data_IF_423761822365
#
_entry.id   IF_423761822365
#
_cell.length_a   1.000
_cell.length_b   1.000
_cell.length_c   1.000
_cell.angle_alpha   90.00
_cell.angle_beta   90.00
_cell.angle_gamma   90.00
#
_symmetry.space_group_name_H-M   'P 1'
#
loop_
_entity.id
_entity.type
_entity.pdbx_description
1 polymer ?
#
# COMPACT_ATOMS: atom_id res chain seq x y z
N UNK A 1 15.04 8.39 -61.50
CA UNK A 1 15.18 9.20 -60.14
C UNK A 1 14.58 10.33 -59.90
N UNK A 2 13.53 10.73 -58.98
CA UNK A 2 12.98 12.06 -59.51
C UNK A 2 13.55 12.88 -58.62
N UNK A 3 14.54 13.86 -59.05
CA UNK A 3 15.41 15.22 -59.02
C UNK A 3 14.30 15.82 -58.07
N UNK A 4 14.34 15.69 -56.49
CA UNK A 4 13.42 16.29 -55.89
C UNK A 4 14.12 17.48 -55.15
N UNK A 5 14.45 18.60 -55.66
CA UNK A 5 15.45 19.76 -55.29
C UNK A 5 14.50 20.86 -54.38
N UNK A 6 14.95 20.70 -53.20
CA UNK A 6 14.44 20.90 -52.18
C UNK A 6 13.74 22.48 -52.60
N UNK A 7 13.04 23.63 -52.79
CA UNK A 7 13.12 24.59 -52.85
C UNK A 7 13.24 25.45 -51.30
N UNK A 8 13.46 26.97 -51.95
CA UNK A 8 14.58 27.69 -50.52
C UNK A 8 13.46 27.93 -49.76
N UNK A 9 12.32 28.09 -49.73
CA UNK A 9 10.92 27.81 -49.12
C UNK A 9 11.17 26.76 -47.74
N UNK A 10 11.72 25.65 -48.28
CA UNK A 10 11.14 24.23 -48.12
C UNK A 10 12.36 23.92 -46.94
N UNK A 11 13.65 24.50 -47.63
CA UNK A 11 14.98 24.20 -46.71
C UNK A 11 14.68 25.53 -45.38
N UNK A 12 13.98 26.68 -45.92
CA UNK A 12 13.83 27.46 -44.33
C UNK A 12 13.14 26.75 -43.78
N UNK A 13 11.83 26.31 -43.93
CA UNK A 13 11.17 25.96 -42.97
C UNK A 13 11.24 24.33 -42.47
N UNK A 14 11.95 23.53 -42.89
CA UNK A 14 12.54 22.56 -42.39
C UNK A 14 13.93 23.17 -41.47
N UNK A 15 14.68 24.05 -41.71
CA UNK A 15 15.35 24.32 -40.95
C UNK A 15 15.04 24.91 -39.26
N UNK A 16 14.40 25.91 -39.69
CA UNK A 16 13.23 26.48 -38.60
C UNK A 16 12.89 25.69 -37.54
N UNK A 17 11.75 24.49 -38.56
CA UNK A 17 10.90 23.50 -37.41
C UNK A 17 11.87 22.98 -36.68
N UNK A 18 13.26 22.31 -37.48
CA UNK A 18 14.10 21.50 -36.76
C UNK A 18 14.95 22.40 -35.72
N UNK A 19 15.41 23.69 -35.87
CA UNK A 19 15.69 24.28 -34.52
C UNK A 19 14.65 24.48 -33.83
N UNK A 20 13.46 25.03 -34.07
CA UNK A 20 12.74 25.18 -32.90
C UNK A 20 12.16 23.87 -32.43
N UNK A 21 11.85 22.89 -32.80
CA UNK A 21 11.83 21.47 -32.15
C UNK A 21 12.98 21.22 -31.16
N UNK A 22 14.41 21.17 -31.55
CA UNK A 22 15.21 21.03 -30.59
C UNK A 22 14.80 22.24 -29.45
N UNK A 23 14.89 22.86 -29.77
CA UNK A 23 14.63 23.74 -28.26
C UNK A 23 13.60 24.09 -27.72
N UNK A 24 12.93 23.98 -28.32
CA UNK A 24 11.22 23.13 -27.06
C UNK A 24 11.25 21.84 -26.56
N UNK A 25 12.19 20.84 -27.31
CA UNK A 25 12.20 19.45 -26.96
C UNK A 25 13.26 19.69 -25.61
N UNK A 26 14.66 20.65 -25.63
CA UNK A 26 15.36 21.04 -24.64
C UNK A 26 14.48 21.51 -23.26
N UNK A 27 13.51 22.57 -23.45
CA UNK A 27 12.90 22.99 -22.30
C UNK A 27 11.92 22.13 -22.02
N UNK A 28 11.31 20.71 -22.67
CA UNK A 28 10.03 19.87 -22.17
C UNK A 28 10.58 18.99 -22.01
N UNK A 29 12.10 18.48 -22.05
CA UNK A 29 12.32 17.36 -21.95
C UNK A 29 12.69 17.20 -20.01
N UNK A 30 13.18 18.12 -19.14
CA UNK A 30 13.87 17.76 -17.73
C UNK A 30 12.04 18.33 -17.11
N UNK A 31 10.98 18.28 -17.58
CA UNK A 31 9.44 18.76 -17.10
C UNK A 31 8.97 17.14 -17.13
N UNK A 32 9.31 16.49 -18.00
CA UNK A 32 8.68 15.47 -18.65
C UNK A 32 9.43 14.30 -17.91
N UNK A 33 11.11 14.75 -17.67
CA UNK A 33 11.05 13.18 -17.23
C UNK A 33 11.46 13.51 -15.43
N UNK A 34 10.52 14.63 -14.84
CA UNK A 34 10.36 14.87 -13.71
C UNK A 34 9.03 14.59 -13.49
N UNK A 35 8.39 14.73 -14.33
CA UNK A 35 6.87 13.99 -13.89
C UNK A 35 6.65 12.55 -14.04
N UNK A 36 8.09 11.98 -15.18
CA UNK A 36 8.08 10.15 -14.60
C UNK A 36 8.81 9.72 -13.76
N UNK A 37 10.11 10.37 -13.44
CA UNK A 37 10.77 9.76 -12.95
C UNK A 37 10.33 8.91 -11.51
N UNK A 38 9.31 9.71 -10.99
CA UNK A 38 9.17 8.46 -9.75
C UNK A 38 8.79 7.69 -10.25
N UNK A 39 8.22 6.79 -11.22
CA UNK A 39 7.45 6.02 -12.04
C UNK A 39 8.85 5.30 -12.37
N UNK A 40 9.89 5.37 -12.53
CA UNK A 40 10.67 4.94 -13.51
C UNK A 40 12.04 4.84 -12.12
N UNK A 41 11.92 5.39 -10.86
CA UNK A 41 12.81 4.62 -9.65
C UNK A 41 11.93 3.11 -9.47
N UNK A 42 13.08 2.83 -8.76
CA UNK A 42 12.86 1.38 -8.79
C UNK A 42 12.47 1.21 -6.70
N UNK A 43 11.41 1.00 -6.59
CA UNK A 43 11.26 0.87 -5.00
C UNK A 43 12.04 -0.26 -4.29
N UNK A 44 12.75 -0.01 -3.97
CA UNK A 44 13.83 -0.92 -3.23
C UNK A 44 12.80 -1.51 -2.21
N UNK A 45 12.77 -3.05 -1.66
CA UNK A 45 11.59 -3.47 -0.66
C UNK A 45 12.34 -3.33 0.58
N UNK A 46 11.76 -2.47 1.32
CA UNK A 46 11.76 -2.38 2.57
C UNK A 46 10.78 -3.52 3.18
N UNK A 47 11.37 -4.87 3.08
CA UNK A 47 9.65 -5.44 3.21
C UNK A 47 9.20 -6.20 4.64
N UNK A 48 9.88 -5.06 5.80
CA UNK A 48 9.63 -5.06 7.18
C UNK A 48 10.00 -4.69 8.33
N UNK A 49 8.84 -3.72 8.63
CA UNK A 49 8.79 -2.28 9.65
C UNK A 49 8.78 -2.93 11.13
N UNK A 50 9.73 -3.24 12.21
CA UNK A 50 9.95 -3.39 13.22
C UNK A 50 8.85 -2.50 13.86
N UNK A 51 7.87 -3.31 14.89
CA UNK A 51 7.11 -2.77 16.12
C UNK A 51 7.37 -3.07 17.40
N UNK A 52 7.16 -2.07 18.08
CA UNK A 52 7.68 -1.70 19.81
C UNK A 52 7.05 -3.04 20.33
N UNK A 53 6.33 -3.74 20.07
CA UNK A 53 5.95 -5.24 20.58
C UNK A 53 6.72 -6.45 20.18
N UNK A 54 7.33 -7.02 21.32
CA UNK A 54 7.76 -8.27 21.90
C UNK A 54 6.79 -9.34 21.05
N UNK A 55 7.41 -10.24 20.51
CA UNK A 55 6.29 -11.85 20.48
C UNK A 55 6.01 -12.36 21.24
N UNK A 56 6.74 -12.27 23.01
CA UNK A 56 6.46 -13.00 24.17
C UNK A 56 5.07 -12.57 24.89
N UNK A 57 5.16 -10.86 24.67
CA UNK A 57 3.90 -10.21 25.16
C UNK A 57 2.46 -10.47 24.31
N UNK A 58 2.22 -11.40 23.33
CA UNK A 58 1.30 -11.52 22.89
C UNK A 58 0.73 -12.63 23.46
N UNK A 59 -0.72 -12.35 23.04
CA UNK A 59 -1.70 -12.92 23.73
C UNK A 59 -2.45 -13.73 22.59
N UNK A 60 -3.50 -14.33 22.93
CA UNK A 60 -4.49 -15.02 22.07
C UNK A 60 -5.49 -14.57 21.34
N UNK A 61 -5.92 -12.95 22.46
CA UNK A 61 -6.59 -12.01 22.06
C UNK A 61 -5.80 -10.97 21.05
N UNK A 62 -6.69 -10.53 20.16
CA UNK A 62 -6.44 -9.33 18.99
C UNK A 62 -6.14 -8.63 20.32
N UNK A 63 -5.21 -7.82 19.68
CA UNK A 63 -4.24 -6.67 20.01
C UNK A 63 -3.82 -5.78 19.18
N UNK A 64 -3.68 -3.93 19.23
CA UNK A 64 -3.93 -3.57 18.24
C UNK A 64 -2.58 -2.91 18.61
N UNK A 65 -1.59 -2.69 17.26
CA UNK A 65 -0.35 -2.70 17.38
C UNK A 65 -0.15 -1.89 16.02
N UNK A 66 0.50 -0.76 16.80
CA UNK A 66 0.88 0.43 14.96
C UNK A 66 1.87 0.48 14.98
N UNK A 67 2.12 0.80 13.95
CA UNK A 67 4.42 0.62 13.08
C UNK A 67 3.97 1.72 12.53
N UNK A 68 4.97 2.19 12.33
CA UNK A 68 5.50 3.43 11.56
C UNK A 68 6.23 3.55 10.65
N UNK A 69 5.93 3.91 9.22
CA UNK A 69 7.26 3.80 8.24
C UNK A 69 7.09 4.74 7.56
N UNK A 70 8.30 4.94 6.70
CA UNK A 70 8.62 5.83 5.79
C UNK A 70 7.94 5.56 4.08
N UNK A 71 6.84 6.61 3.88
CA UNK A 71 5.87 6.71 2.86
C UNK A 71 6.50 7.32 1.79
N UNK A 72 7.23 7.02 0.40
CA UNK A 72 7.82 7.99 -0.18
C UNK A 72 6.40 7.91 -1.87
N UNK A 73 6.33 9.51 -1.43
CA UNK A 73 4.94 9.85 -2.29
C UNK A 73 5.64 10.49 -3.56
N UNK A 74 5.97 10.03 -4.66
CA UNK A 74 6.54 10.56 -5.82
C UNK A 74 8.19 11.20 -5.07
N UNK A 75 7.68 12.68 -5.18
CA UNK A 75 8.94 13.74 -4.72
C UNK A 75 8.99 13.85 -3.10
N UNK A 76 7.76 13.61 -2.58
CA UNK A 76 7.74 13.85 -0.85
C UNK A 76 8.21 12.06 -0.16
N UNK A 77 8.52 12.55 1.26
CA UNK A 77 8.56 11.34 2.25
C UNK A 77 7.90 11.69 3.15
N UNK A 78 7.13 10.86 4.21
CA UNK A 78 6.42 10.95 4.73
C UNK A 78 6.06 10.08 5.83
N UNK A 79 6.51 10.02 7.03
CA UNK A 79 6.39 8.82 8.07
C UNK A 79 4.79 8.94 8.37
N UNK A 80 4.38 7.46 7.78
CA UNK A 80 2.89 7.08 8.35
C UNK A 80 2.76 6.34 8.97
N UNK A 81 1.80 6.25 10.15
CA UNK A 81 1.69 4.95 10.86
C UNK A 81 0.16 4.62 10.64
N UNK A 82 0.86 3.18 10.68
CA UNK A 82 -0.82 1.80 10.04
C UNK A 82 -0.83 1.29 11.55
N UNK A 83 -1.83 0.63 11.50
CA UNK A 83 -2.08 -0.59 12.67
C UNK A 83 -1.94 -1.65 11.74
N UNK A 84 -1.92 -2.54 12.70
CA UNK A 84 -2.59 -3.68 12.66
C UNK A 84 -2.97 -4.77 13.92
N UNK A 85 -3.80 -5.81 13.64
CA UNK A 85 -4.69 -6.20 14.84
C UNK A 85 -3.97 -7.85 14.84
N UNK A 86 -2.67 -7.79 16.02
CA UNK A 86 -1.94 -9.12 16.18
C UNK A 86 -2.35 -9.96 17.13
N UNK A 87 -2.69 -11.32 17.19
CA UNK A 87 -2.73 -12.29 18.22
C UNK A 87 -1.67 -13.24 18.04
N UNK A 88 -1.31 -14.47 18.81
CA UNK A 88 -0.74 -15.61 18.83
C UNK A 88 -1.87 -16.76 18.60
N UNK A 89 -2.12 -17.86 17.09
CA UNK A 89 -2.74 -18.70 17.44
C UNK A 89 -1.52 -20.00 17.74
N UNK A 90 -1.72 -20.15 18.82
CA UNK A 90 -0.70 -21.73 19.21
C UNK A 90 0.49 -21.21 18.83
N UNK A 91 1.47 -21.62 18.01
CA UNK A 91 2.61 -20.95 17.68
C UNK A 91 2.66 -20.16 16.54
N UNK A 92 1.77 -19.55 16.13
CA UNK A 92 1.59 -18.79 14.56
C UNK A 92 1.15 -17.35 15.39
N UNK A 93 1.95 -16.22 14.53
CA UNK A 93 1.33 -15.22 14.72
C UNK A 93 0.85 -14.88 13.71
N UNK A 94 -0.30 -14.03 14.14
CA UNK A 94 -1.50 -13.70 13.03
C UNK A 94 -1.21 -11.91 13.47
N UNK A 95 -1.56 -11.50 12.13
CA UNK A 95 -1.94 -9.84 11.98
C UNK A 95 -2.40 -9.72 10.88
N UNK A 96 -3.41 -8.97 11.50
CA UNK A 96 -4.74 -8.82 10.05
C UNK A 96 -4.57 -7.10 10.22
N UNK A 97 -4.85 -7.09 9.09
CA UNK A 97 -5.41 -5.40 8.42
C UNK A 97 -6.68 -5.15 8.92
N UNK A 98 -7.12 -4.11 9.54
CA UNK A 98 -8.35 -3.27 10.36
C UNK A 98 -9.09 -2.78 9.43
N UNK A 99 -8.47 -2.96 8.19
CA UNK A 99 -9.37 -1.98 7.39
C UNK A 99 -10.38 -3.20 6.43
N UNK A 100 -11.68 -2.32 6.74
CA UNK A 100 -12.94 -3.32 6.04
C UNK A 100 -13.04 -3.19 4.91
N UNK A 101 -12.95 -4.67 4.46
CA UNK A 101 -13.47 -4.43 2.77
C UNK A 101 -15.11 -4.27 2.15
N UNK A 102 -15.61 -3.30 3.24
CA UNK A 102 -17.00 -2.90 2.27
C UNK A 102 -16.15 -1.43 1.62
N UNK A 103 -15.74 -0.41 2.44
CA UNK A 103 -15.33 1.17 2.05
C UNK A 103 -14.03 1.17 3.27
N UNK A 104 -13.21 0.82 3.59
CA UNK A 104 -12.33 0.80 4.68
C UNK A 104 -12.06 1.96 5.71
N UNK A 105 -13.31 1.67 6.36
CA UNK A 105 -13.51 2.19 8.02
C UNK A 105 -12.41 0.93 8.96
N UNK A 106 -11.99 1.69 9.68
CA UNK A 106 -11.39 0.65 10.48
C UNK A 106 -12.14 -0.40 11.15
N UNK A 107 -12.05 -1.19 11.46
CA UNK A 107 -12.77 -2.40 12.10
C UNK A 107 -11.89 -2.20 13.78
N UNK A 108 -12.91 -2.98 14.55
CA UNK A 108 -12.29 -3.34 16.35
C UNK A 108 -12.66 -4.37 16.44
N UNK A 109 -11.49 -4.78 17.44
CA UNK A 109 -11.76 -6.01 17.94
C UNK A 109 -12.62 -6.07 19.25
N UNK A 110 -13.66 -6.99 19.46
CA UNK A 110 -15.34 -7.22 20.18
C UNK A 110 -15.74 -5.56 20.27
N UNK A 111 -15.89 -5.17 19.19
CA UNK A 111 -16.57 -3.65 19.12
C UNK A 111 -18.09 -3.86 19.38
N UNK A 112 -18.82 -4.43 19.01
CA UNK A 112 -20.02 -5.34 19.44
C UNK A 112 -20.30 -6.49 20.92
N UNK A 113 -21.12 -5.57 21.15
CA UNK A 113 -21.67 -6.50 22.57
C UNK A 113 -22.33 -8.04 22.58
N UNK A 114 -22.99 -8.12 21.30
CA UNK A 114 -23.50 -9.03 21.73
C UNK A 114 -22.26 -10.46 20.04
N UNK A 115 -21.48 -9.69 20.04
CA UNK A 115 -20.25 -10.54 19.15
C UNK A 115 -18.88 -10.48 19.86
N UNK A 116 -18.63 -10.72 21.01
CA UNK A 116 -17.47 -10.28 21.79
C UNK A 116 -16.09 -10.79 21.04
N UNK A 117 -16.11 -12.05 20.74
CA UNK A 117 -15.29 -12.91 19.39
C UNK A 117 -15.08 -12.66 17.91
N UNK A 118 -15.43 -11.41 17.14
CA UNK A 118 -15.39 -11.02 15.94
C UNK A 118 -14.98 -9.60 16.32
N UNK A 119 -14.42 -9.33 14.86
CA UNK A 119 -14.06 -7.65 14.32
C UNK A 119 -15.51 -7.52 13.80
N UNK A 120 -15.97 -5.96 14.22
CA UNK A 120 -17.01 -5.49 14.17
C UNK A 120 -16.63 -4.34 13.59
N UNK A 121 -16.91 -3.55 12.35
CA UNK A 121 -17.21 -2.25 11.75
C UNK A 121 -18.17 -1.51 11.97
N UNK A 122 -18.19 -0.39 13.16
CA UNK A 122 -19.11 0.03 13.40
C UNK A 122 -19.97 1.19 12.23
N UNK A 123 -19.47 1.47 11.03
CA UNK A 123 -19.94 2.07 9.97
C UNK A 123 -20.88 1.71 9.57
N UNK A 124 -21.88 0.41 9.63
CA UNK A 124 -22.79 -0.27 8.73
C UNK A 124 -22.43 -1.62 9.45
N UNK A 125 -22.16 -1.88 10.88
CA UNK A 125 -22.37 -3.15 11.06
C UNK A 125 -21.84 -4.76 10.51
N UNK A 126 -20.80 -4.03 9.87
CA UNK A 126 -19.84 -5.50 9.03
C UNK A 126 -18.70 -5.94 10.01
N UNK A 127 -19.06 -7.64 10.31
CA UNK A 127 -18.68 -8.33 10.70
C UNK A 127 -17.82 -9.26 10.22
N UNK A 128 -16.68 -9.99 11.13
CA UNK A 128 -15.55 -10.87 10.46
C UNK A 128 -15.16 -11.78 11.73
N UNK A 129 -15.17 -13.12 11.30
CA UNK A 129 -14.58 -13.79 12.73
C UNK A 129 -12.92 -13.99 13.17
N UNK A 130 -12.13 -14.26 14.33
CA UNK A 130 -11.07 -14.85 14.70
C UNK A 130 -9.96 -14.13 13.38
N UNK A 131 -10.27 -15.28 12.22
CA UNK A 131 -9.55 -15.32 11.06
C UNK A 131 -9.30 -13.92 10.15
N UNK A 132 -10.64 -13.27 10.27
CA UNK A 132 -10.67 -12.76 9.64
C UNK A 132 -11.75 -12.66 8.08
N UNK A 133 -11.87 -13.82 8.63
CA UNK A 133 -13.32 -14.19 7.71
C UNK A 133 -14.51 -13.32 7.58
N UNK A 134 -15.36 -12.87 6.37
CA UNK A 134 -16.54 -12.01 6.82
C UNK A 134 -17.68 -12.57 6.91
N UNK A 135 -18.24 -12.41 7.75
CA UNK A 135 -19.19 -13.23 8.19
C UNK A 135 -20.67 -12.89 6.73
N UNK A 136 -21.38 -14.04 7.02
CA UNK A 136 -22.02 -14.05 5.80
C UNK A 136 -23.22 -12.92 5.80
N UNK A 137 -23.83 -12.07 5.26
CA UNK A 137 -24.91 -11.04 5.67
C UNK A 137 -25.16 -10.14 6.17
N UNK A 138 -23.55 -9.66 6.15
CA UNK A 138 -23.11 -8.35 6.24
C UNK A 138 -22.56 -7.35 5.25
N UNK A 139 -22.41 -6.38 5.70
CA UNK A 139 -21.82 -5.84 4.55
C UNK A 139 -20.09 -5.85 3.60
N UNK A 140 -19.05 -6.67 3.95
CA UNK A 140 -18.24 -6.83 3.84
C UNK A 140 -18.43 -8.18 2.79
N UNK A 141 -17.35 -7.93 1.75
CA UNK A 141 -17.56 -8.88 0.55
C UNK A 141 -16.93 -9.77 0.48
N UNK A 142 -15.50 -9.70 1.62
CA UNK A 142 -14.20 -10.64 1.40
C UNK A 142 -13.75 -10.58 2.85
N UNK A 143 -12.51 -11.19 2.63
CA UNK A 143 -12.22 -11.37 4.07
C UNK A 143 -11.09 -10.31 4.48
N UNK A 144 -10.74 -9.91 5.96
CA UNK A 144 -9.62 -8.49 6.35
C UNK A 144 -8.22 -9.42 5.36
N UNK A 145 -7.54 -8.26 5.37
CA UNK A 145 -6.17 -8.66 4.46
C UNK A 145 -5.29 -9.12 5.56
N UNK A 146 -4.41 -9.81 5.24
CA UNK A 146 -2.91 -10.55 6.50
C UNK A 146 -1.52 -9.76 6.10
N UNK A 147 -0.88 -9.32 7.09
CA UNK A 147 0.33 -8.58 6.88
C UNK A 147 1.29 -9.59 6.86
N UNK A 148 2.32 -9.92 6.21
CA UNK A 148 3.51 -10.54 6.26
C UNK A 148 4.06 -10.31 7.73
N UNK A 149 4.49 -11.39 8.26
CA UNK A 149 5.00 -11.28 10.07
C UNK A 149 6.29 -12.03 10.12
N UNK A 150 7.27 -11.46 10.42
CA UNK A 150 8.64 -11.76 11.09
C UNK A 150 9.34 -11.78 12.10
N UNK A 151 9.51 -12.35 13.18
CA UNK A 151 10.33 -12.25 14.51
C UNK A 151 12.20 -12.23 14.26
N UNK A 152 12.84 -10.94 14.62
CA UNK A 152 13.74 -10.52 14.47
C UNK A 152 14.01 -9.86 15.92
N UNK A 153 15.15 -10.73 16.57
CA UNK A 153 15.84 -9.94 18.31
C UNK A 153 15.01 -10.44 19.07
N UNK A 154 13.48 -10.69 18.73
CA UNK A 154 11.99 -11.17 19.83
C UNK A 154 11.08 -9.62 19.34
N UNK A 155 11.23 -8.86 18.97
CA UNK A 155 10.68 -7.84 18.63
C UNK A 155 9.90 -8.52 16.91
N UNK A 156 8.72 -8.35 17.15
CA UNK A 156 7.54 -8.20 15.75
C UNK A 156 7.59 -7.24 14.70
N UNK A 157 8.36 -7.83 13.67
CA UNK A 157 8.07 -6.96 12.42
C UNK A 157 6.99 -7.33 11.50
N UNK A 158 6.36 -6.57 10.78
CA UNK A 158 5.28 -6.35 10.08
C UNK A 158 5.83 -5.88 8.85
N UNK A 159 5.37 -6.60 7.69
CA UNK A 159 5.64 -6.81 6.20
C UNK A 159 4.54 -5.73 5.67
N UNK A 160 4.42 -6.47 3.89
CA UNK A 160 3.36 -5.78 3.37
C UNK A 160 2.13 -6.59 3.66
N UNK A 161 0.60 -5.98 3.07
CA UNK A 161 -0.31 -6.66 3.28
C UNK A 161 -0.48 -8.15 1.83
N UNK A 162 -0.96 -9.05 2.42
CA UNK A 162 -1.18 -9.84 1.56
C UNK A 162 -2.79 -10.82 1.63
N UNK A 163 -2.81 -11.20 0.73
CA UNK A 163 -4.08 -11.93 1.20
C UNK A 163 -4.85 -12.82 1.86
N UNK A 164 -5.70 -13.11 2.59
CA UNK A 164 -5.45 -13.30 3.65
C UNK A 164 -5.43 -15.58 3.33
N UNK A 165 -4.71 -15.75 4.45
CA UNK A 165 -4.11 -17.33 4.15
C UNK A 165 -5.09 -18.16 4.78
N UNK A 166 -5.17 -17.84 6.00
CA UNK A 166 -6.31 -18.71 7.23
C UNK A 166 -7.83 -18.91 6.90
N UNK A 167 -8.28 -18.35 5.49
CA UNK A 167 -9.79 -18.53 4.77
C UNK A 167 -9.80 -18.97 3.53
#
# INVERSE_FOLDING_TARGET
MSNNRVTRRQFLNYTLTGVGGFMAAGMLMPMARFAVDPILQKKAGGDFVPTDKKVSELSETPVKVDFTFEQVDAWYKSDVTNTAWVYKDGDKIVALSPVCKHLGCTVNWAGDTAHKNQFYCPCHGGRYEKNGKNVAGTPPLGPLDEFEVKEKDGLLLIGKTRANTLV
#
